data_IF_565321540565
#
_entry.id   IF_565321540565
#
_cell.length_a   1.000
_cell.length_b   1.000
_cell.length_c   1.000
_cell.angle_alpha   90.00
_cell.angle_beta   90.00
_cell.angle_gamma   90.00
#
_symmetry.space_group_name_H-M   'P 1'
#
loop_
_entity.id
_entity.type
_entity.pdbx_description
1 polymer ?
#
# COMPACT_ATOMS: atom_id res chain seq x y z
N UNK A 1 9.89 -58.23 -4.66
CA UNK A 1 10.06 -57.97 -6.55
C UNK A 1 10.50 -56.25 -7.14
N UNK A 2 11.53 -55.95 -7.15
CA UNK A 2 12.42 -55.13 -7.59
C UNK A 2 11.47 -54.50 -9.26
N UNK A 3 11.61 -53.56 -9.14
CA UNK A 3 11.53 -52.98 -10.70
C UNK A 3 12.00 -51.60 -10.86
N UNK A 4 13.11 -51.40 -11.85
CA UNK A 4 13.88 -50.11 -11.86
C UNK A 4 13.53 -49.68 -13.19
N UNK A 5 13.25 -48.45 -13.05
CA UNK A 5 13.44 -47.29 -14.47
C UNK A 5 14.55 -46.37 -14.61
N UNK A 6 15.59 -47.04 -15.30
CA UNK A 6 16.79 -46.49 -15.90
C UNK A 6 16.19 -45.62 -17.17
N UNK A 7 16.93 -44.40 -17.70
CA UNK A 7 17.57 -44.04 -19.29
C UNK A 7 16.32 -42.79 -19.31
N UNK A 8 16.93 -41.69 -19.77
CA UNK A 8 18.25 -41.44 -20.83
C UNK A 8 18.58 -39.75 -20.67
N UNK A 9 19.38 -38.87 -21.03
CA UNK A 9 20.34 -39.07 -21.80
C UNK A 9 20.17 -38.66 -22.80
N UNK A 10 21.60 -37.05 -22.53
CA UNK A 10 22.37 -36.20 -24.24
C UNK A 10 20.71 -35.33 -24.69
N UNK A 11 21.43 -34.00 -24.65
CA UNK A 11 22.42 -32.97 -25.33
C UNK A 11 21.98 -32.15 -26.34
N UNK A 12 22.48 -31.20 -26.85
CA UNK A 12 22.13 -30.23 -28.15
C UNK A 12 22.16 -29.05 -27.23
N UNK A 13 22.42 -27.51 -27.55
CA UNK A 13 23.79 -27.23 -28.56
C UNK A 13 23.74 -25.47 -28.11
N UNK A 14 24.87 -25.19 -28.06
CA UNK A 14 25.18 -24.07 -27.90
C UNK A 14 24.58 -23.34 -28.56
N UNK A 15 24.25 -22.17 -29.11
CA UNK A 15 24.32 -20.85 -30.05
C UNK A 15 25.04 -19.67 -29.46
N UNK A 16 26.24 -19.31 -29.76
CA UNK A 16 26.38 -18.33 -29.45
C UNK A 16 25.72 -16.92 -30.90
N UNK A 17 25.87 -15.77 -30.56
CA UNK A 17 25.79 -14.65 -31.31
C UNK A 17 24.88 -13.50 -30.74
N UNK A 18 25.58 -11.92 -30.67
CA UNK A 18 26.39 -11.45 -30.41
C UNK A 18 26.69 -10.04 -30.00
N UNK A 19 27.81 -9.45 -30.03
CA UNK A 19 27.80 -7.84 -29.94
C UNK A 19 26.49 -6.93 -30.56
N UNK A 20 26.67 -6.27 -29.30
CA UNK A 20 26.59 -4.60 -29.98
C UNK A 20 26.69 -4.11 -28.89
N UNK A 21 28.45 -3.91 -29.27
CA UNK A 21 28.72 -2.17 -28.59
C UNK A 21 27.79 -1.00 -29.35
N UNK A 22 26.90 -0.40 -28.38
CA UNK A 22 26.63 1.37 -29.07
C UNK A 22 26.41 1.63 -27.44
N UNK A 23 27.61 2.65 -27.70
CA UNK A 23 27.43 3.98 -27.95
C UNK A 23 27.44 5.00 -26.55
N UNK A 24 28.91 5.42 -26.15
CA UNK A 24 28.69 6.80 -25.25
C UNK A 24 27.31 7.77 -25.84
N UNK A 25 26.31 8.13 -24.85
CA UNK A 25 25.99 9.33 -24.52
C UNK A 25 26.12 10.06 -23.37
N UNK A 26 27.30 10.68 -23.81
CA UNK A 26 27.59 11.90 -23.34
C UNK A 26 26.16 13.03 -23.13
N UNK A 27 25.47 13.30 -22.33
CA UNK A 27 24.65 14.03 -22.45
C UNK A 27 23.67 14.41 -20.61
N UNK A 28 24.94 14.72 -19.94
CA UNK A 28 24.89 15.76 -18.76
C UNK A 28 23.56 17.05 -19.24
N UNK A 29 22.57 17.47 -18.91
CA UNK A 29 21.90 18.58 -18.65
C UNK A 29 22.75 18.82 -17.09
N UNK A 30 24.19 19.80 -16.54
CA UNK A 30 23.73 20.94 -15.43
C UNK A 30 22.48 21.67 -15.50
N UNK A 31 21.71 20.92 -15.02
CA UNK A 31 20.58 21.89 -14.21
C UNK A 31 21.13 22.89 -13.02
N UNK A 32 21.52 23.32 -13.31
CA UNK A 32 22.02 25.07 -12.49
C UNK A 32 21.10 25.01 -11.13
N UNK A 33 21.32 25.20 -10.24
CA UNK A 33 21.00 25.24 -9.20
C UNK A 33 20.31 26.89 -9.11
N UNK A 34 18.96 27.05 -9.02
CA UNK A 34 17.96 27.65 -8.82
C UNK A 34 17.71 28.13 -7.22
N UNK A 35 18.91 28.68 -6.22
CA UNK A 35 18.12 28.96 -5.23
C UNK A 35 17.26 29.85 -4.90
N UNK A 36 15.94 29.97 -5.10
CA UNK A 36 14.66 30.75 -4.66
C UNK A 36 14.38 30.66 -3.57
N UNK A 37 15.14 31.50 -2.88
CA UNK A 37 14.64 32.02 -0.95
C UNK A 37 13.29 32.12 -0.80
N UNK A 38 12.79 30.87 -0.29
CA UNK A 38 11.38 31.08 0.27
C UNK A 38 11.46 31.45 1.73
N UNK A 39 11.77 32.54 2.20
CA UNK A 39 11.47 33.27 3.48
C UNK A 39 11.11 32.71 4.60
N UNK A 40 11.60 32.55 5.92
CA UNK A 40 10.89 32.14 6.71
C UNK A 40 9.50 33.03 6.97
N UNK A 41 8.07 32.32 6.69
CA UNK A 41 7.22 33.09 7.30
C UNK A 41 6.86 32.71 8.88
N UNK A 42 7.96 33.03 10.09
CA UNK A 42 7.69 33.19 11.05
C UNK A 42 6.30 33.93 11.80
N UNK A 43 5.33 32.85 11.62
CA UNK A 43 4.13 33.69 12.24
C UNK A 43 4.10 33.70 13.53
N UNK A 44 4.73 34.92 14.19
CA UNK A 44 4.51 35.68 15.44
C UNK A 44 3.44 35.90 15.54
N UNK A 45 2.80 35.09 15.89
CA UNK A 45 1.26 35.63 16.97
C UNK A 45 2.10 35.70 18.43
N UNK A 46 3.04 36.81 18.61
CA UNK A 46 2.91 37.36 19.46
C UNK A 46 1.60 37.42 20.65
N UNK A 47 1.35 36.35 21.54
CA UNK A 47 0.30 36.69 21.99
C UNK A 47 0.88 37.59 23.40
N UNK A 48 0.69 38.69 23.04
CA UNK A 48 1.29 39.40 24.40
C UNK A 48 0.56 39.26 25.37
N UNK A 49 0.75 39.26 26.92
CA UNK A 49 0.35 39.41 28.28
C UNK A 49 -0.73 40.75 28.30
N UNK A 50 -1.65 41.00 28.33
CA UNK A 50 -2.33 41.60 28.33
C UNK A 50 -2.63 41.29 30.47
N UNK A 51 -1.89 41.49 31.08
CA UNK A 51 -1.84 42.21 32.76
C UNK A 51 -3.52 42.67 32.94
N UNK A 52 -4.50 42.46 33.28
CA UNK A 52 -6.02 43.61 33.47
C UNK A 52 -6.93 42.86 34.39
N UNK A 53 -5.88 43.56 35.65
CA UNK A 53 -6.61 43.11 37.16
C UNK A 53 -8.09 43.70 36.86
N UNK A 54 -9.35 42.85 36.94
CA UNK A 54 -10.51 43.45 36.96
C UNK A 54 -11.58 42.36 37.61
N UNK A 55 -12.15 41.94 38.87
CA UNK A 55 -12.96 41.83 39.27
C UNK A 55 -13.78 40.22 39.45
N UNK A 56 -13.75 39.13 39.98
CA UNK A 56 -14.88 38.22 40.43
C UNK A 56 -16.11 38.11 40.05
N UNK A 57 -15.66 36.93 38.90
CA UNK A 57 -16.61 36.48 38.37
C UNK A 57 -17.03 34.80 38.56
N UNK A 58 -17.72 33.81 39.10
CA UNK A 58 -17.70 32.39 39.59
C UNK A 58 -16.66 31.98 38.89
N UNK A 59 -16.05 30.68 40.01
CA UNK A 59 -15.88 29.38 38.80
C UNK A 59 -16.96 28.77 38.29
N UNK A 60 -17.94 28.91 37.36
CA UNK A 60 -18.26 28.07 37.02
C UNK A 60 -17.72 27.12 35.92
N UNK A 61 -17.24 25.91 37.01
CA UNK A 61 -16.67 24.86 36.65
C UNK A 61 -17.48 24.28 35.13
N UNK A 62 -17.57 24.68 33.93
CA UNK A 62 -17.13 24.70 32.48
C UNK A 62 -16.84 23.34 32.98
N UNK A 63 -17.71 21.99 32.80
CA UNK A 63 -17.12 21.09 32.90
C UNK A 63 -16.97 20.81 31.06
N UNK A 64 -15.75 21.31 30.95
CA UNK A 64 -15.14 21.47 29.30
C UNK A 64 -15.56 19.77 29.01
N UNK A 65 -16.52 19.49 28.73
CA UNK A 65 -16.94 18.14 28.00
C UNK A 65 -15.99 18.01 27.43
N UNK A 66 -14.67 17.14 27.46
CA UNK A 66 -13.70 16.52 27.08
C UNK A 66 -13.84 15.93 25.74
N UNK A 67 -14.60 16.90 24.21
CA UNK A 67 -14.57 16.43 22.92
C UNK A 67 -13.80 14.89 22.76
N UNK A 68 -14.97 14.45 22.39
CA UNK A 68 -14.56 12.27 22.75
C UNK A 68 -13.36 12.15 21.77
N UNK A 69 -12.12 12.02 22.21
CA UNK A 69 -11.08 12.04 21.46
C UNK A 69 -11.22 11.02 20.39
N UNK A 70 -11.75 11.45 18.72
CA UNK A 70 -11.80 10.34 18.06
C UNK A 70 -10.79 9.19 18.35
N UNK A 71 -11.27 8.30 18.36
CA UNK A 71 -9.75 7.08 18.95
C UNK A 71 -9.90 7.07 17.21
N UNK A 72 -8.27 7.55 16.97
CA UNK A 72 -7.58 7.18 15.26
C UNK A 72 -7.64 6.13 15.23
N UNK A 73 -8.70 5.58 14.29
CA UNK A 73 -9.08 4.57 13.76
C UNK A 73 -8.07 4.27 12.88
N UNK A 74 -7.85 2.54 13.85
CA UNK A 74 -6.56 1.65 13.78
C UNK A 74 -6.99 1.08 12.11
N UNK A 75 -6.19 1.51 11.33
CA UNK A 75 -6.45 0.81 9.76
C UNK A 75 -6.51 -0.53 10.37
N UNK A 76 -7.35 -1.33 9.50
CA UNK A 76 -8.02 -2.59 9.69
C UNK A 76 -6.80 -3.81 9.72
N UNK A 77 -6.69 -4.74 10.76
CA UNK A 77 -5.44 -5.26 10.73
C UNK A 77 -5.65 -6.31 9.68
N UNK A 78 -6.85 -6.23 8.93
CA UNK A 78 -7.03 -7.64 8.10
C UNK A 78 -8.10 -6.84 6.68
N UNK A 79 -7.80 -7.54 5.57
CA UNK A 79 -8.93 -7.03 4.60
C UNK A 79 -9.09 -8.37 3.75
N UNK A 80 -9.91 -8.41 3.23
CA UNK A 80 -10.76 -9.21 2.15
C UNK A 80 -11.29 -8.81 0.68
N UNK A 81 -10.63 -9.70 -0.06
CA UNK A 81 -10.57 -8.93 -1.35
C UNK A 81 -11.06 -10.28 -2.19
N UNK A 82 -12.14 -10.15 -2.73
CA UNK A 82 -12.88 -11.32 -3.18
C UNK A 82 -13.66 -10.52 -4.68
N UNK A 83 -14.84 -11.56 -5.61
CA UNK A 83 -15.13 -11.12 -6.74
C UNK A 83 -14.04 -10.82 -7.78
N UNK A 84 -13.17 -11.25 -7.96
CA UNK A 84 -12.21 -11.88 -9.22
C UNK A 84 -12.37 -12.97 -10.03
N UNK A 85 -12.77 -12.92 -11.21
CA UNK A 85 -13.24 -14.45 -11.86
C UNK A 85 -12.18 -15.05 -12.43
N UNK A 86 -10.90 -14.31 -12.33
CA UNK A 86 -9.89 -14.88 -12.84
C UNK A 86 -9.02 -15.87 -11.64
N UNK A 87 -9.04 -17.27 -12.07
CA UNK A 87 -8.18 -18.45 -12.11
C UNK A 87 -6.50 -18.60 -12.00
N UNK A 88 -6.21 -17.59 -12.84
CA UNK A 88 -5.17 -17.02 -13.51
C UNK A 88 -4.24 -16.65 -11.79
N UNK A 89 -4.91 -15.45 -11.39
CA UNK A 89 -4.31 -14.48 -10.56
C UNK A 89 -5.18 -14.57 -9.67
N UNK A 90 -4.71 -15.56 -8.42
CA UNK A 90 -5.76 -16.31 -6.66
C UNK A 90 -5.20 -14.62 -6.35
N UNK A 91 -6.06 -13.30 -6.23
CA UNK A 91 -6.32 -12.48 -5.76
C UNK A 91 -7.41 -12.05 -4.48
N UNK A 92 -8.13 -12.99 -4.62
CA UNK A 92 -9.44 -13.21 -3.44
C UNK A 92 -8.75 -14.00 -2.57
N UNK A 93 -9.64 -13.62 -1.07
CA UNK A 93 -8.78 -14.52 0.23
C UNK A 93 -8.57 -13.18 0.99
N UNK A 94 -8.39 -13.55 1.85
CA UNK A 94 -7.93 -13.14 3.20
C UNK A 94 -5.84 -12.33 2.94
N UNK A 95 -6.12 -11.03 3.60
CA UNK A 95 -4.89 -9.94 3.57
C UNK A 95 -4.60 -9.68 4.70
N UNK A 96 -3.11 -10.02 5.62
CA UNK A 96 -2.96 -9.54 6.26
C UNK A 96 -1.80 -8.21 6.57
N UNK A 97 -1.98 -7.69 7.68
CA UNK A 97 -1.17 -6.35 7.76
C UNK A 97 0.18 -7.00 8.00
N UNK A 98 1.31 -6.12 7.53
CA UNK A 98 3.14 -6.73 7.41
C UNK A 98 3.13 -5.58 8.32
N UNK A 99 2.83 -6.39 9.98
CA UNK A 99 3.23 -5.27 10.65
C UNK A 99 4.60 -4.64 10.76
N UNK A 100 4.99 -3.39 10.76
CA UNK A 100 6.73 -2.81 11.05
C UNK A 100 6.80 -2.73 9.34
N UNK A 101 6.22 -2.88 8.44
CA UNK A 101 6.62 -2.29 7.18
C UNK A 101 5.39 -1.17 6.75
N UNK A 102 5.82 0.25 6.48
CA UNK A 102 4.78 1.18 5.88
C UNK A 102 5.66 1.48 4.85
N UNK A 103 5.13 1.41 3.39
CA UNK A 103 5.57 2.44 2.21
C UNK A 103 4.64 3.51 2.25
N UNK A 104 4.90 5.04 2.10
CA UNK A 104 4.21 6.22 2.17
C UNK A 104 3.85 6.51 3.30
N UNK A 105 4.14 6.03 4.41
CA UNK A 105 3.58 6.05 6.04
C UNK A 105 2.44 4.74 5.68
N UNK A 106 1.61 4.31 4.79
CA UNK A 106 0.60 3.58 4.85
C UNK A 106 1.04 1.94 4.97
N UNK A 107 -0.35 1.28 5.52
CA UNK A 107 0.35 0.14 6.10
C UNK A 107 0.48 -1.00 4.55
N UNK A 108 1.11 -1.95 4.49
CA UNK A 108 1.22 -2.77 3.50
C UNK A 108 0.50 -3.96 3.95
N UNK A 109 -0.15 -4.82 2.87
CA UNK A 109 -1.56 -5.93 3.03
C UNK A 109 -0.18 -6.92 2.43
N UNK A 110 -0.61 -8.27 2.97
CA UNK A 110 -0.19 -9.15 2.34
C UNK A 110 -1.08 -10.13 2.26
N UNK A 111 -1.15 -11.21 0.91
CA UNK A 111 -2.13 -12.16 1.16
C UNK A 111 -1.95 -13.41 1.65
N UNK A 112 -2.37 -13.44 2.37
CA UNK A 112 -2.47 -14.79 3.08
C UNK A 112 -1.82 -16.19 2.28
N UNK A 113 -1.20 -17.02 2.43
CA UNK A 113 -0.54 -18.29 1.50
C UNK A 113 -0.25 -17.86 -0.16
N UNK A 114 0.40 -16.80 0.03
CA UNK A 114 1.06 -16.39 -1.45
C UNK A 114 1.78 -15.18 -0.76
N UNK A 115 2.47 -14.32 -2.46
CA UNK A 115 3.53 -13.73 -2.38
C UNK A 115 2.88 -12.23 -3.14
N UNK A 116 2.08 -11.99 -2.85
CA UNK A 116 1.27 -10.71 -3.57
C UNK A 116 1.09 -9.80 -2.46
N UNK A 117 1.28 -8.37 -2.62
CA UNK A 117 1.39 -7.47 -1.73
C UNK A 117 0.16 -6.37 -2.49
N UNK A 118 -0.42 -5.85 -1.32
CA UNK A 118 -1.54 -4.52 -1.56
C UNK A 118 -1.28 -3.28 -0.68
N UNK A 119 -0.75 -2.39 -1.31
CA UNK A 119 -0.13 -0.88 -0.55
C UNK A 119 -0.55 0.00 -1.53
N UNK A 120 -0.24 1.23 -1.01
CA UNK A 120 -0.29 2.42 -1.80
C UNK A 120 0.66 3.04 -2.62
N UNK A 121 0.60 3.19 -3.63
CA UNK A 121 1.86 3.28 -4.82
C UNK A 121 2.49 4.82 -4.79
N UNK A 122 3.31 5.37 -5.37
CA UNK A 122 4.05 6.95 -4.97
C UNK A 122 2.51 7.79 -5.59
N UNK A 123 1.69 7.54 -6.03
CA UNK A 123 0.49 8.13 -7.31
C UNK A 123 -0.48 8.31 -6.24
N UNK A 124 -0.54 7.73 -4.82
CA UNK A 124 -1.71 7.66 -4.18
C UNK A 124 -2.97 6.50 -4.43
N UNK A 125 -2.79 6.15 -5.39
CA UNK A 125 -3.78 4.32 -5.29
C UNK A 125 -3.87 3.14 -4.85
N UNK A 126 -4.19 2.69 -4.20
CA UNK A 126 -3.88 1.05 -4.32
C UNK A 126 -3.45 -0.06 -5.17
N UNK A 127 -2.78 -0.30 -4.72
CA UNK A 127 -1.62 -1.28 -5.95
C UNK A 127 -1.46 -2.74 -5.45
N UNK A 128 -1.36 -3.71 -6.09
CA UNK A 128 -1.37 -5.21 -5.44
C UNK A 128 -0.04 -5.91 -6.88
N UNK A 129 0.82 -5.88 -6.34
CA UNK A 129 2.10 -6.48 -7.08
C UNK A 129 2.71 -7.84 -6.26
N UNK A 130 3.49 -8.76 -6.67
CA UNK A 130 4.62 -9.66 -5.85
C UNK A 130 5.69 -9.04 -5.18
N UNK A 131 6.15 -8.09 -5.80
CA UNK A 131 6.69 -7.06 -5.50
C UNK A 131 6.64 -5.96 -4.53
N UNK A 132 7.46 -5.78 -3.45
CA UNK A 132 7.54 -4.52 -2.42
C UNK A 132 7.85 -3.09 -3.18
N UNK A 133 7.67 -2.86 -4.48
CA UNK A 133 7.56 -1.85 -5.15
C UNK A 133 6.51 -0.84 -5.29
N UNK A 134 6.07 0.31 -4.94
CA UNK A 134 5.67 1.49 -5.29
C UNK A 134 5.28 2.29 -6.58
N UNK A 135 5.79 1.55 -7.38
CA UNK A 135 5.96 2.32 -8.36
C UNK A 135 4.75 2.42 -9.15
N UNK A 136 3.87 3.67 -9.70
CA UNK A 136 3.21 3.88 -10.41
C UNK A 136 2.77 2.77 -11.79
N UNK A 137 3.81 2.51 -12.48
CA UNK A 137 4.22 2.04 -13.41
C UNK A 137 3.95 0.60 -13.12
N UNK A 138 3.70 -0.55 -14.04
CA UNK A 138 3.65 -2.13 -14.18
C UNK A 138 3.02 -2.95 -12.96
N UNK A 139 2.54 -2.49 -12.36
CA UNK A 139 1.81 -3.59 -11.29
C UNK A 139 0.95 -4.35 -11.61
N UNK A 140 0.65 -5.59 -10.98
CA UNK A 140 -0.74 -6.67 -11.26
C UNK A 140 -2.20 -5.94 -11.22
N UNK A 141 -1.89 -5.22 -10.44
CA UNK A 141 -3.55 -4.16 -10.07
C UNK A 141 -3.36 -3.34 -10.05
N UNK A 142 -4.05 -2.10 -10.02
CA UNK A 142 -4.50 -1.01 -9.84
C UNK A 142 -5.75 -0.45 -9.84
N UNK A 143 -5.96 0.13 -8.49
CA UNK A 143 -7.38 0.66 -8.02
C UNK A 143 -7.56 2.51 -8.44
N UNK A 144 -8.25 2.20 -9.54
CA UNK A 144 -8.90 3.74 -10.68
C UNK A 144 -10.08 4.03 -9.60
N UNK A 145 -10.06 5.54 -10.08
CA UNK A 145 -11.55 5.88 -9.85
C UNK A 145 -12.57 5.11 -10.59
N UNK A 146 -12.86 4.10 -11.32
CA UNK A 146 -13.75 3.48 -12.17
C UNK A 146 -13.57 1.79 -11.67
N UNK A 147 -12.50 1.97 -10.42
CA UNK A 147 -12.68 0.55 -10.36
C UNK A 147 -11.33 -0.06 -10.04
N UNK A 148 -11.24 -1.48 -10.02
CA UNK A 148 -9.81 -1.87 -10.02
C UNK A 148 -9.60 -2.55 -11.45
N UNK A 149 -8.36 -2.30 -11.62
CA UNK A 149 -7.47 -2.59 -13.19
C UNK A 149 -6.72 -4.04 -12.73
N UNK A 150 -6.97 -5.36 -13.35
CA UNK A 150 -5.92 -6.22 -13.13
C UNK A 150 -5.68 -6.88 -14.17
N UNK A 151 -4.16 -6.73 -14.46
CA UNK A 151 -3.49 -7.82 -15.58
C UNK A 151 -4.09 -6.82 -16.67
N UNK A 152 -3.84 -5.66 -16.97
CA UNK A 152 -4.64 -4.72 -17.72
C UNK A 152 -5.92 -4.63 -18.17
N UNK A 153 -6.63 -5.32 -17.28
CA UNK A 153 -8.54 -5.35 -17.94
C UNK A 153 -9.12 -5.21 -16.75
N UNK A 154 -10.49 -4.67 -16.37
CA UNK A 154 -11.19 -3.91 -16.02
C UNK A 154 -11.56 -5.28 -14.85
N UNK A 155 -11.77 -5.19 -13.64
CA UNK A 155 -12.57 -5.81 -12.85
C UNK A 155 -12.94 -4.91 -12.04
N UNK A 156 -14.39 -5.35 -12.17
CA UNK A 156 -15.70 -4.06 -11.68
C UNK A 156 -16.11 -4.86 -10.57
N UNK A 157 -16.09 -6.06 -10.43
CA UNK A 157 -16.58 -7.09 -9.31
C UNK A 157 -15.50 -7.03 -8.36
N UNK A 158 -14.21 -6.57 -8.75
CA UNK A 158 -13.39 -7.24 -7.54
C UNK A 158 -13.30 -6.15 -6.75
N UNK A 159 -13.67 -6.47 -4.54
CA UNK A 159 -13.42 -5.53 -4.43
C UNK A 159 -12.25 -6.10 -3.00
N UNK A 160 -12.04 -4.99 -2.70
CA UNK A 160 -10.90 -4.95 -1.02
C UNK A 160 -11.94 -4.12 -0.29
N UNK A 161 -12.68 -4.63 0.79
CA UNK A 161 -12.83 -4.46 2.00
C UNK A 161 -12.69 -4.83 3.43
N UNK A 162 -12.16 -4.33 4.92
CA UNK A 162 -12.00 -4.74 5.89
C UNK A 162 -12.91 -5.74 6.24
N UNK A 163 -11.99 -6.76 6.74
CA UNK A 163 -12.74 -8.18 7.23
C UNK A 163 -13.70 -7.72 8.56
N UNK A 164 -15.09 -7.98 8.28
CA UNK A 164 -15.83 -8.31 9.33
C UNK A 164 -15.59 -9.07 10.07
N UNK A 165 -16.50 -9.23 11.83
CA UNK A 165 -16.70 -10.35 12.55
C UNK A 165 -17.26 -11.59 12.14
N UNK A 166 -18.20 -11.26 11.53
CA UNK A 166 -18.74 -12.25 10.48
C UNK A 166 -18.33 -13.26 9.33
N UNK A 167 -17.34 -12.56 8.19
CA UNK A 167 -16.15 -12.85 7.42
C UNK A 167 -15.22 -13.97 8.21
N UNK A 168 -14.50 -13.12 9.70
CA UNK A 168 -14.06 -14.18 10.57
C UNK A 168 -14.17 -15.25 10.93
N UNK A 169 -16.06 -15.27 11.33
CA UNK A 169 -16.52 -16.40 12.01
C UNK A 169 -16.83 -17.80 10.75
N UNK A 170 -17.04 -16.76 9.84
CA UNK A 170 -16.59 -18.06 8.42
C UNK A 170 -15.77 -18.75 7.92
N UNK A 171 -14.58 -17.92 8.17
CA UNK A 171 -13.17 -18.61 7.92
C UNK A 171 -12.84 -19.58 9.03
N UNK A 172 -13.25 -19.00 10.24
CA UNK A 172 -13.65 -20.13 11.22
C UNK A 172 -13.62 -22.04 11.02
N UNK A 173 -15.00 -21.59 10.50
CA UNK A 173 -15.58 -23.35 10.21
C UNK A 173 -16.17 -23.26 11.41
N UNK A 174 -16.75 -22.69 12.31
CA UNK A 174 -17.78 -22.59 13.36
C UNK A 174 -19.21 -22.93 12.76
N UNK A 175 -19.25 -24.29 12.71
CA UNK A 175 -20.40 -24.70 12.06
C UNK A 175 -21.55 -25.22 13.60
N UNK A 176 -22.50 -23.48 13.59
CA UNK A 176 -23.36 -23.42 14.63
C UNK A 176 -24.54 -25.34 14.18
#
# INVERSE_FOLDING_TARGET
MAAQRRGGGLLWAALLSGLALNVLDLRRPAFLAVETHQKPVQSRRSFAWAVGAGLLSEPAWAEEEAAPKKKKERPPETLIAEGLESKAIPLNGRWSIVFGKKIAGKPVYKKDGESYFLMTNDCGQLQIDTEKKATCDGSIGIQKESGWVIDGKAAANFKVRPETKEDANKSQGISA
#
